data_IF_836554018712
#
_entry.id   IF_836554018712
#
_cell.length_a   1.000
_cell.length_b   1.000
_cell.length_c   1.000
_cell.angle_alpha   90.00
_cell.angle_beta   90.00
_cell.angle_gamma   90.00
#
_symmetry.space_group_name_H-M   'P 1'
#
loop_
_entity.id
_entity.type
_entity.pdbx_description
1 polymer ?
#
# COMPACT_ATOMS: atom_id res chain seq x y z
N UNK A 1 -10.73 -26.57 -6.15
CA UNK A 1 -10.34 -27.39 -4.43
C UNK A 1 -8.74 -26.63 -4.10
N UNK A 2 -8.61 -25.63 -3.15
CA UNK A 2 -7.05 -25.05 -2.64
C UNK A 2 -6.22 -26.07 -1.74
N UNK A 3 -5.38 -26.65 -2.21
CA UNK A 3 -4.64 -27.99 -1.88
C UNK A 3 -3.83 -27.34 -0.35
N UNK A 4 -3.93 -28.24 0.28
CA UNK A 4 -3.36 -27.84 2.21
C UNK A 4 -1.54 -26.64 1.51
N UNK A 5 -1.02 -27.43 0.32
CA UNK A 5 0.41 -26.74 0.19
C UNK A 5 -0.19 -25.49 -0.04
N UNK A 6 -0.90 -25.15 -1.05
CA UNK A 6 -1.53 -23.59 -1.68
C UNK A 6 -1.39 -23.15 -0.31
N UNK A 7 -2.41 -23.39 0.75
CA UNK A 7 -2.66 -22.93 2.21
C UNK A 7 -1.81 -22.47 2.70
N UNK A 8 -0.64 -23.57 3.40
CA UNK A 8 0.46 -23.07 3.94
C UNK A 8 1.54 -22.29 2.97
N UNK A 9 1.19 -22.23 2.14
CA UNK A 9 1.90 -20.90 1.38
C UNK A 9 1.29 -19.57 1.37
N UNK A 10 0.46 -19.20 1.47
CA UNK A 10 -0.74 -18.65 1.57
C UNK A 10 -0.35 -17.66 3.12
N UNK A 11 -0.66 -18.52 3.87
CA UNK A 11 -0.12 -18.39 5.24
C UNK A 11 1.65 -18.08 5.70
N UNK A 12 2.38 -18.69 5.11
CA UNK A 12 3.73 -18.01 5.30
C UNK A 12 3.66 -16.69 4.64
N UNK A 13 2.86 -16.34 3.24
CA UNK A 13 3.56 -15.22 2.79
C UNK A 13 2.73 -14.09 3.20
N UNK A 14 1.03 -13.97 4.09
CA UNK A 14 1.11 -13.38 4.74
C UNK A 14 1.36 -12.94 6.42
N UNK A 15 2.25 -13.98 6.89
CA UNK A 15 3.29 -13.69 8.18
C UNK A 15 4.16 -12.80 7.73
N UNK A 16 4.40 -12.45 6.25
CA UNK A 16 5.52 -11.47 5.92
C UNK A 16 5.28 -9.96 5.07
N UNK A 17 3.83 -9.75 5.42
CA UNK A 17 2.80 -9.06 5.09
C UNK A 17 2.86 -7.93 6.47
N UNK A 18 3.12 -6.56 6.59
CA UNK A 18 3.03 -6.05 6.65
C UNK A 18 1.70 -4.38 6.67
N UNK A 19 0.39 -4.38 7.72
CA UNK A 19 0.10 -3.16 7.72
C UNK A 19 -0.11 -2.03 8.49
N UNK A 20 0.02 -0.99 7.62
CA UNK A 20 -0.36 0.25 8.34
C UNK A 20 -1.70 1.07 7.86
N UNK A 21 -2.06 1.35 8.43
CA UNK A 21 -3.25 1.77 9.12
C UNK A 21 -2.90 3.58 8.52
N UNK A 22 -3.72 4.76 8.06
CA UNK A 22 -3.82 6.11 8.07
C UNK A 22 -5.17 6.30 8.55
N UNK A 23 -5.31 7.59 8.74
CA UNK A 23 -6.58 8.01 9.61
C UNK A 23 -6.60 9.32 8.95
N UNK A 24 -7.67 9.76 8.07
CA UNK A 24 -8.15 11.02 7.85
C UNK A 24 -9.22 11.73 8.61
N UNK A 25 -8.90 12.73 9.27
CA UNK A 25 -9.70 14.15 9.68
C UNK A 25 -10.89 14.31 8.87
N UNK A 26 -11.93 14.79 9.53
CA UNK A 26 -12.58 16.06 8.21
C UNK A 26 -12.10 17.04 7.87
N UNK A 27 -10.74 17.55 8.30
CA UNK A 27 -9.98 18.53 7.19
C UNK A 27 -9.34 18.34 6.38
N UNK A 28 -8.95 16.68 6.45
CA UNK A 28 -8.60 16.09 5.09
C UNK A 28 -9.25 14.91 3.92
N UNK A 29 -10.91 16.03 3.84
CA UNK A 29 -12.19 15.32 3.18
C UNK A 29 -11.33 15.39 1.71
N UNK A 30 -10.39 16.13 1.22
CA UNK A 30 -10.09 16.71 0.10
C UNK A 30 -8.81 15.35 0.00
N UNK A 31 -8.36 15.08 0.48
CA UNK A 31 -7.01 13.97 0.45
C UNK A 31 -7.86 12.74 0.46
N UNK A 32 -9.06 12.26 1.00
CA UNK A 32 -9.48 10.78 0.91
C UNK A 32 -10.34 11.27 -0.36
N UNK A 33 -11.31 12.42 -0.61
CA UNK A 33 -11.71 12.22 -1.71
C UNK A 33 -10.63 12.39 -3.44
N UNK A 34 -9.80 12.56 -3.07
CA UNK A 34 -8.95 12.25 -4.30
C UNK A 34 -7.82 11.05 -4.38
N UNK A 35 -7.78 10.50 -3.06
CA UNK A 35 -7.63 8.71 -3.40
C UNK A 35 -8.42 8.56 -3.75
N UNK A 36 -10.25 8.52 -3.38
CA UNK A 36 -11.40 7.88 -3.41
C UNK A 36 -11.80 7.78 -4.87
N UNK A 37 -10.85 8.81 -5.72
CA UNK A 37 -11.46 9.25 -7.56
C UNK A 37 -10.06 7.98 -7.98
N UNK A 38 -9.37 6.88 -7.49
CA UNK A 38 -8.58 6.21 -7.95
C UNK A 38 -9.04 4.79 -7.74
N UNK A 39 -8.89 4.04 -8.81
CA UNK A 39 -9.51 2.82 -8.90
C UNK A 39 -8.64 1.77 -8.22
N UNK A 40 -7.78 1.72 -7.70
CA UNK A 40 -6.36 0.95 -7.16
C UNK A 40 -5.69 1.70 -6.52
N UNK A 41 -6.17 2.50 -5.10
CA UNK A 41 -5.95 2.83 -3.52
C UNK A 41 -4.38 2.45 -3.29
N UNK A 42 -4.17 1.35 -2.91
CA UNK A 42 -3.19 0.91 -2.67
C UNK A 42 -1.78 0.95 -3.46
N UNK A 43 -2.30 0.67 -4.75
CA UNK A 43 -1.09 0.84 -6.31
C UNK A 43 -0.86 2.46 -6.26
N UNK A 44 -1.75 3.24 -6.18
CA UNK A 44 -1.50 4.78 -6.52
C UNK A 44 -1.11 4.93 -5.20
N UNK A 45 -0.96 4.77 -3.58
CA UNK A 45 -0.14 5.34 -2.54
C UNK A 45 1.50 4.30 -2.45
N UNK A 46 1.30 3.01 -3.18
CA UNK A 46 2.55 2.76 -3.34
C UNK A 46 3.43 2.83 -4.75
N UNK A 47 2.90 3.51 -5.73
CA UNK A 47 3.48 4.84 -6.82
C UNK A 47 4.40 5.95 -6.19
N UNK A 48 3.19 6.70 -5.49
CA UNK A 48 3.53 7.72 -4.64
C UNK A 48 4.99 7.81 -3.58
N UNK A 49 5.41 6.44 -2.54
CA UNK A 49 6.15 6.07 -1.86
C UNK A 49 7.04 5.93 -2.60
N UNK A 50 7.10 5.08 -3.52
CA UNK A 50 8.69 4.80 -4.97
C UNK A 50 8.85 5.65 -5.75
N UNK A 51 7.99 6.62 -6.20
CA UNK A 51 8.48 7.78 -6.97
C UNK A 51 9.29 8.79 -5.55
N UNK A 52 8.77 9.08 -4.09
CA UNK A 52 9.11 9.60 -3.20
C UNK A 52 10.72 9.57 -2.82
N UNK A 53 10.96 7.89 -2.77
CA UNK A 53 11.98 6.78 -2.24
C UNK A 53 13.12 7.27 -3.65
N UNK A 54 12.77 7.14 -4.98
CA UNK A 54 13.57 7.91 -6.07
C UNK A 54 14.37 8.97 -6.09
N UNK A 55 13.15 9.63 -5.80
CA UNK A 55 13.74 11.64 -5.51
C UNK A 55 14.56 12.33 -4.55
N UNK A 56 14.09 11.49 -3.41
CA UNK A 56 14.80 11.94 -2.34
C UNK A 56 15.62 11.13 -0.92
N UNK A 57 15.89 9.36 -1.85
CA UNK A 57 16.24 8.53 -1.37
C UNK A 57 17.52 8.96 -1.50
N UNK A 58 18.85 7.91 -0.73
CA UNK A 58 20.23 7.95 -1.54
C UNK A 58 20.79 7.56 -2.52
N UNK A 59 19.89 7.47 -3.49
CA UNK A 59 20.53 7.03 -5.01
C UNK A 59 20.56 8.22 -5.71
N UNK A 60 19.81 8.78 -5.12
CA UNK A 60 19.26 10.73 -5.76
C UNK A 60 20.32 11.97 -5.62
N UNK A 61 21.31 11.66 -3.99
CA UNK A 61 22.34 12.31 -3.96
C UNK A 61 23.65 11.85 -4.53
#
# INVERSE_FOLDING_TARGET
MVSEAQKQARDRYRRKEATRVVRFSPRESDILEWLDGHENKAGYIKGLIRDDMERNGPAAR
#
